data_IF_738076786777
#
_entry.id   IF_738076786777
#
_cell.length_a   1.000
_cell.length_b   1.000
_cell.length_c   1.000
_cell.angle_alpha   90.00
_cell.angle_beta   90.00
_cell.angle_gamma   90.00
#
_symmetry.space_group_name_H-M   'P 1'
#
loop_
_entity.id
_entity.type
_entity.pdbx_description
1 polymer ?
#
# COMPACT_ATOMS: atom_id res chain seq x y z
N UNK A 1 18.17 2.69 10.43
CA UNK A 1 17.71 2.21 10.21
C UNK A 1 17.10 2.49 8.88
N UNK A 2 17.37 1.49 8.04
CA UNK A 2 17.52 1.70 6.32
C UNK A 2 16.16 1.41 6.05
N UNK A 3 14.82 2.25 6.19
CA UNK A 3 13.38 2.21 5.27
C UNK A 3 14.19 1.59 3.82
N UNK A 4 13.43 0.74 3.48
CA UNK A 4 13.38 0.18 2.21
C UNK A 4 12.91 1.15 0.89
N UNK A 5 13.83 1.60 0.03
CA UNK A 5 13.26 2.75 -0.64
C UNK A 5 11.90 2.91 -0.98
N UNK A 6 11.14 3.79 -0.27
CA UNK A 6 9.57 3.95 -0.47
C UNK A 6 9.86 4.72 -1.91
N UNK A 7 9.07 4.77 -2.68
CA UNK A 7 8.58 5.21 -3.93
C UNK A 7 7.58 6.09 -3.62
N UNK A 8 8.23 7.12 -3.02
CA UNK A 8 6.73 8.31 -2.22
C UNK A 8 6.58 8.62 -3.83
N UNK A 9 4.93 7.99 -3.61
CA UNK A 9 4.53 9.10 -5.16
C UNK A 9 3.91 10.33 -4.74
N UNK A 10 4.42 10.84 -5.94
CA UNK A 10 4.02 12.42 -5.54
C UNK A 10 2.99 12.94 -5.39
N UNK A 11 2.24 13.49 -4.44
CA UNK A 11 0.99 13.49 -4.32
C UNK A 11 0.09 13.10 -3.24
N UNK A 12 1.05 11.61 -3.16
CA UNK A 12 0.35 10.54 -2.18
C UNK A 12 0.80 10.56 -0.85
N UNK A 13 -0.19 10.33 0.51
CA UNK A 13 0.64 10.02 1.47
C UNK A 13 0.66 8.58 2.20
N UNK A 14 0.93 7.92 3.14
CA UNK A 14 1.00 6.80 3.23
C UNK A 14 1.18 6.58 4.73
N UNK A 15 -0.17 5.52 5.26
CA UNK A 15 0.22 4.72 6.68
C UNK A 15 0.04 3.55 6.44
N UNK A 16 0.80 3.00 7.66
CA UNK A 16 0.99 1.68 7.80
C UNK A 16 -0.05 1.11 8.94
N UNK A 17 -1.27 1.07 9.01
CA UNK A 17 -2.14 0.72 10.35
C UNK A 17 -1.56 -0.91 10.56
N UNK A 18 -2.40 -1.25 11.46
CA UNK A 18 -2.13 -2.27 12.15
C UNK A 18 -1.00 -2.93 12.05
N UNK A 19 0.18 -2.29 12.74
CA UNK A 19 1.66 -2.42 13.03
C UNK A 19 2.51 -2.64 11.81
N UNK A 20 1.94 -2.21 10.78
CA UNK A 20 2.82 -2.89 9.14
C UNK A 20 2.16 -3.82 8.58
N UNK A 21 1.58 -4.90 8.95
CA UNK A 21 0.62 -5.51 7.91
C UNK A 21 -0.24 -4.74 7.54
N UNK A 22 -0.66 -3.55 6.84
CA UNK A 22 -1.41 -3.05 6.28
C UNK A 22 -1.00 -1.88 5.78
N UNK A 23 -1.05 -0.96 4.52
CA UNK A 23 -0.68 0.58 3.78
C UNK A 23 -1.93 0.85 3.73
N UNK A 24 -2.33 1.93 4.07
CA UNK A 24 -3.41 2.73 3.54
C UNK A 24 -3.05 4.11 2.62
N UNK A 25 -3.01 4.14 1.78
CA UNK A 25 -2.54 5.56 1.09
C UNK A 25 -3.85 6.69 0.58
N UNK A 26 -3.38 7.63 0.92
CA UNK A 26 -3.75 9.01 0.65
C UNK A 26 -3.59 9.50 -0.62
N UNK A 27 -4.09 10.00 -2.18
CA UNK A 27 -3.68 10.96 -3.19
C UNK A 27 -4.32 12.14 -3.38
N UNK A 28 -3.62 13.63 -2.68
CA UNK A 28 -4.82 14.39 -2.38
C UNK A 28 -4.27 15.33 -3.44
N UNK A 29 -2.88 15.06 -4.45
CA UNK A 29 -2.44 15.79 -5.40
C UNK A 29 -2.04 14.40 -6.93
N UNK A 30 -2.31 14.87 -7.64
CA UNK A 30 -1.40 13.74 -8.84
C UNK A 30 -3.19 13.72 -9.97
N UNK A 31 -3.18 12.30 -10.92
CA UNK A 31 -3.76 11.98 -11.89
C UNK A 31 -5.52 12.10 -11.09
N UNK A 32 -6.38 13.05 -11.98
CA UNK A 32 -7.81 12.69 -11.40
C UNK A 32 -8.49 11.71 -11.45
N UNK A 33 -8.76 11.27 -11.01
CA UNK A 33 -9.21 9.33 -11.01
C UNK A 33 -9.37 8.81 -9.55
N UNK A 34 -9.46 7.44 -10.19
CA UNK A 34 -9.86 6.31 -9.05
C UNK A 34 -7.81 5.81 -9.12
N UNK A 35 -7.84 5.24 -7.79
CA UNK A 35 -6.10 4.92 -7.66
C UNK A 35 -6.27 3.04 -6.86
N UNK A 36 -5.10 3.03 -6.49
CA UNK A 36 -5.32 1.59 -5.45
C UNK A 36 -4.20 1.35 -5.37
N UNK A 37 -3.56 1.04 -4.27
CA UNK A 37 -2.50 0.61 -3.37
C UNK A 37 -2.54 -0.96 -4.02
N UNK A 38 -1.20 -0.66 -4.05
CA UNK A 38 -0.56 -2.53 -3.96
C UNK A 38 0.50 -2.68 -3.48
N UNK A 39 0.12 -3.28 -2.38
CA UNK A 39 1.13 -3.44 -1.43
C UNK A 39 2.02 -4.72 -1.51
N UNK A 40 3.52 -4.70 -1.47
CA UNK A 40 4.46 -5.71 -1.67
C UNK A 40 4.19 -6.39 -0.13
N UNK A 41 3.89 -7.85 -0.08
CA UNK A 41 3.56 -8.63 1.27
C UNK A 41 4.42 -9.61 1.05
N UNK A 42 4.87 -9.95 2.85
CA UNK A 42 5.85 -10.71 3.08
C UNK A 42 5.54 -11.80 3.92
N UNK A 43 6.25 -12.24 4.11
CA UNK A 43 6.47 -13.54 4.99
C UNK A 43 7.96 -14.19 4.95
N UNK A 44 8.48 -14.78 5.91
CA UNK A 44 9.61 -15.23 6.27
C UNK A 44 9.80 -16.16 4.77
N UNK A 45 8.72 -17.07 4.40
CA UNK A 45 8.90 -18.16 3.13
C UNK A 45 8.57 -17.78 1.72
N UNK A 46 8.11 -16.32 1.58
CA UNK A 46 6.98 -15.89 0.25
C UNK A 46 7.01 -14.70 0.61
N UNK A 47 7.16 -13.98 -1.14
CA UNK A 47 6.45 -12.43 -0.92
C UNK A 47 5.56 -12.50 -1.88
N UNK A 48 4.27 -11.80 -2.41
CA UNK A 48 3.16 -11.96 -3.38
C UNK A 48 2.75 -10.23 -3.23
N UNK A 49 2.07 -9.64 -4.46
CA UNK A 49 1.47 -8.42 -4.22
C UNK A 49 -0.16 -8.34 -3.99
N UNK A 50 -0.51 -7.65 -3.35
CA UNK A 50 -1.66 -7.13 -3.06
C UNK A 50 -2.68 -5.91 -3.34
N UNK A 51 -3.58 -5.89 -4.34
CA UNK A 51 -4.44 -5.19 -4.42
C UNK A 51 -5.08 -4.75 -3.47
N UNK A 52 -5.52 -3.19 -2.95
CA UNK A 52 -6.46 -2.51 -2.06
C UNK A 52 -7.91 -2.76 -2.50
N UNK A 53 -8.18 -1.93 -1.77
CA UNK A 53 -9.59 -1.07 -2.02
C UNK A 53 -9.25 -0.30 -2.95
N UNK A 54 -10.60 0.23 -3.88
CA UNK A 54 -10.10 1.67 -5.05
C UNK A 54 -10.45 2.71 -4.25
N UNK A 55 -9.40 3.85 -4.08
CA UNK A 55 -9.09 5.21 -3.52
C UNK A 55 -9.61 5.94 -4.75
N UNK A 56 -9.84 7.30 -4.19
CA UNK A 56 -9.91 8.47 -4.95
C UNK A 56 -9.22 9.86 -4.23
N UNK A 57 -8.81 10.41 -5.53
CA UNK A 57 -7.84 11.94 -5.19
C UNK A 57 -9.00 12.42 -4.64
N UNK A 58 -8.30 13.26 -3.41
CA UNK A 58 -9.10 14.13 -2.79
C UNK A 58 -10.26 13.49 -1.81
N UNK A 59 -10.75 12.12 -1.78
CA UNK A 59 -11.91 11.84 -1.34
C UNK A 59 -11.84 10.39 -0.45
N UNK A 60 -11.46 9.49 -0.87
CA UNK A 60 -11.36 8.33 -0.60
C UNK A 60 -9.26 7.59 -0.23
N UNK A 61 -9.11 7.10 0.61
CA UNK A 61 -7.94 6.41 0.80
C UNK A 61 -8.06 4.66 -0.20
N UNK A 62 -6.84 4.47 -0.13
CA UNK A 62 -6.65 2.76 -0.89
C UNK A 62 -6.23 2.45 0.37
N UNK A 63 -6.68 1.01 1.08
CA UNK A 63 -6.06 0.04 1.88
C UNK A 63 -6.09 -1.12 1.32
N UNK A 64 -4.51 -1.54 1.30
CA UNK A 64 -4.59 -2.72 1.00
C UNK A 64 -3.50 -3.59 2.43
N UNK A 65 -3.99 -5.28 2.59
CA UNK A 65 -3.65 -5.77 3.98
C UNK A 65 -3.04 -6.76 3.53
N UNK A 66 -1.97 -7.27 4.29
CA UNK A 66 -1.40 -8.20 3.54
C UNK A 66 -1.41 -9.15 4.84
N UNK A 67 -2.43 -10.47 4.19
CA UNK A 67 -2.93 -11.73 4.68
C UNK A 67 -1.95 -13.13 4.42
N UNK A 68 -2.11 -14.00 5.05
CA UNK A 68 -1.60 -15.18 5.20
C UNK A 68 -1.97 -15.85 5.23
N UNK A 69 -1.95 -17.29 5.00
CA UNK A 69 -2.37 -18.90 5.55
C UNK A 69 -1.83 -19.15 6.69
N UNK A 70 -0.39 -18.68 6.72
CA UNK A 70 0.87 -18.83 8.00
C UNK A 70 1.53 -18.15 7.68
N UNK A 71 2.06 -17.84 9.24
CA UNK A 71 3.05 -17.14 10.17
C UNK A 71 2.21 -15.69 9.73
N UNK A 72 3.31 -14.83 10.64
CA UNK A 72 3.25 -13.09 10.32
C UNK A 72 3.42 -12.59 8.61
N UNK A 73 2.37 -11.36 8.24
CA UNK A 73 3.30 -11.14 7.69
C UNK A 73 3.43 -9.84 7.55
N UNK A 74 4.31 -9.05 6.52
CA UNK A 74 4.46 -7.37 7.08
C UNK A 74 4.28 -6.76 5.45
N UNK A 75 3.76 -5.24 5.72
CA UNK A 75 4.54 -4.74 3.66
C UNK A 75 5.59 -4.52 3.67
N UNK A 76 6.66 -5.06 3.00
CA UNK A 76 7.86 -4.75 2.46
C UNK A 76 7.73 -3.04 1.46
N UNK A 77 6.80 -3.08 1.22
CA UNK A 77 6.68 -1.39 0.56
C UNK A 77 5.11 -1.90 -0.50
N UNK A 78 5.03 -0.49 -1.36
CA UNK A 78 3.92 -0.44 -2.29
C UNK A 78 3.96 0.15 -3.45
N UNK A 79 3.09 0.46 -4.04
CA UNK A 79 3.27 1.36 -5.35
C UNK A 79 1.81 2.01 -5.11
N UNK A 80 1.30 2.76 -6.13
CA UNK A 80 0.34 2.94 -6.48
C UNK A 80 -0.19 2.86 -8.03
N UNK A 81 -1.53 1.95 -8.42
CA UNK A 81 -2.17 1.74 -9.81
C UNK A 81 -3.15 2.92 -10.01
N UNK A 82 -2.88 3.37 -11.12
CA UNK A 82 -4.06 4.73 -11.47
C UNK A 82 -4.78 3.49 -12.50
N UNK A 83 -6.49 3.87 -12.21
CA UNK A 83 -7.61 3.43 -12.61
C UNK A 83 -8.28 4.31 -13.98
#
# INVERSE_FOLDING_TARGET
>A
MTSPAQAHERGCSEDYPRGGHSVEVFCDDGRPGNFRAVAHCRTALSSWDVSGSIGRVRGRSSVAVCEALVGPTWVEGYHVDWL
#
